data_IF_624496783603
#
_entry.id   IF_624496783603
#
_cell.length_a   1.000
_cell.length_b   1.000
_cell.length_c   1.000
_cell.angle_alpha   90.00
_cell.angle_beta   90.00
_cell.angle_gamma   90.00
#
_symmetry.space_group_name_H-M   'P 1'
#
loop_
_entity.id
_entity.type
_entity.pdbx_description
1 polymer ?
#
# COMPACT_ATOMS: atom_id res chain seq x y z
N UNK A 1 13.42 -20.15 19.40
CA UNK A 1 11.99 -20.70 19.07
C UNK A 1 11.04 -19.59 19.39
N UNK A 2 10.45 -19.07 18.13
CA UNK A 2 9.79 -17.49 18.48
C UNK A 2 8.40 -18.24 19.07
N UNK A 3 8.25 -17.95 20.21
CA UNK A 3 6.59 -18.24 20.57
C UNK A 3 5.15 -18.17 19.45
N UNK A 4 5.03 -18.99 18.71
CA UNK A 4 3.96 -18.81 17.89
C UNK A 4 3.23 -18.28 18.52
N UNK A 5 1.97 -17.37 18.79
CA UNK A 5 0.84 -16.71 19.50
C UNK A 5 0.02 -17.54 18.94
N UNK A 6 -0.88 -18.27 19.76
CA UNK A 6 -1.85 -19.50 19.51
C UNK A 6 -3.18 -17.60 19.50
N UNK A 7 -3.80 -18.03 18.03
CA UNK A 7 -5.06 -17.39 17.64
C UNK A 7 -5.87 -18.07 17.88
N UNK A 8 -7.06 -17.75 18.43
CA UNK A 8 -8.44 -17.99 18.59
C UNK A 8 -9.78 -17.18 17.95
N UNK A 9 -10.86 -18.46 17.30
CA UNK A 9 -11.58 -17.44 16.64
C UNK A 9 -12.56 -16.86 17.84
N UNK A 10 -12.70 -16.86 18.94
CA UNK A 10 -13.56 -16.16 20.28
C UNK A 10 -12.86 -14.67 20.01
N UNK A 11 -11.38 -14.37 19.42
CA UNK A 11 -10.55 -13.22 20.01
C UNK A 11 -10.97 -12.61 18.17
N UNK A 12 -11.37 -12.86 17.13
CA UNK A 12 -11.46 -12.37 16.02
C UNK A 12 -12.61 -11.09 16.43
N UNK A 13 -11.85 -9.78 16.00
CA UNK A 13 -12.79 -8.68 15.67
C UNK A 13 -12.56 -7.91 14.30
N UNK A 14 -13.94 -7.42 14.28
CA UNK A 14 -14.14 -6.76 12.96
C UNK A 14 -13.49 -6.04 12.55
N UNK A 15 -12.90 -5.39 11.54
CA UNK A 15 -12.45 -4.32 11.21
C UNK A 15 -13.09 -3.13 11.24
N UNK A 16 -13.05 -2.23 12.18
CA UNK A 16 -13.37 -0.93 12.46
C UNK A 16 -13.37 0.56 11.27
N UNK A 17 -12.95 0.29 9.98
CA UNK A 17 -12.65 0.58 8.64
C UNK A 17 -13.13 -0.40 7.36
N UNK A 18 -13.39 0.27 6.76
CA UNK A 18 -13.50 -0.31 5.13
C UNK A 18 -13.46 0.76 4.25
N UNK A 19 -12.00 0.16 3.47
CA UNK A 19 -11.72 0.39 2.51
C UNK A 19 -12.28 0.28 0.97
N UNK A 20 -12.85 1.15 0.74
CA UNK A 20 -13.70 1.02 -0.92
C UNK A 20 -13.01 0.62 -2.14
N UNK A 21 -12.10 1.69 -2.19
CA UNK A 21 -11.40 1.20 -3.59
C UNK A 21 -10.09 2.00 -2.99
N UNK A 22 -9.06 1.87 -3.90
CA UNK A 22 -7.91 1.84 -4.12
C UNK A 22 -6.94 2.32 -5.00
N UNK A 23 -6.87 3.13 -5.35
CA UNK A 23 -5.75 3.75 -6.88
C UNK A 23 -4.10 3.60 -6.41
N UNK A 24 -4.13 2.92 -6.79
CA UNK A 24 -2.48 2.26 -6.68
C UNK A 24 -1.50 2.30 -7.78
N UNK A 25 -0.48 3.28 -7.60
CA UNK A 25 0.18 3.72 -8.88
C UNK A 25 1.42 3.34 -8.27
N UNK A 26 2.34 2.71 -9.36
CA UNK A 26 3.70 2.16 -9.33
C UNK A 26 4.74 2.81 -10.55
N UNK A 27 5.45 3.56 -9.71
CA UNK A 27 6.39 4.23 -10.66
C UNK A 27 7.84 3.18 -10.34
N UNK A 28 8.24 2.42 -11.41
CA UNK A 28 9.57 1.75 -11.23
C UNK A 28 10.54 2.11 -11.61
N UNK A 29 11.41 3.09 -10.59
CA UNK A 29 12.81 3.62 -11.07
C UNK A 29 13.80 2.52 -10.80
N UNK A 30 15.03 2.86 -11.14
CA UNK A 30 16.27 2.88 -10.77
C UNK A 30 16.62 1.80 -9.29
N UNK A 31 16.73 2.80 -8.62
CA UNK A 31 17.18 2.48 -7.14
C UNK A 31 16.22 2.58 -6.20
N UNK A 32 14.91 2.77 -6.71
CA UNK A 32 13.79 2.67 -5.66
C UNK A 32 12.51 2.55 -6.56
N UNK A 33 11.27 1.94 -5.51
CA UNK A 33 9.91 2.28 -6.57
C UNK A 33 8.93 3.61 -5.88
N UNK A 34 8.64 4.49 -6.42
CA UNK A 34 7.59 5.19 -5.85
C UNK A 34 6.35 4.75 -5.88
N UNK A 35 5.77 4.41 -4.72
CA UNK A 35 4.19 3.97 -4.49
C UNK A 35 3.39 4.82 -4.29
N UNK A 36 2.40 5.22 -4.64
CA UNK A 36 1.27 6.61 -4.66
C UNK A 36 0.12 5.42 -4.63
N UNK A 37 -0.45 5.27 -3.43
CA UNK A 37 -2.08 5.08 -2.64
C UNK A 37 -3.13 5.73 -2.55
N UNK A 38 -4.40 5.37 -2.97
CA UNK A 38 -5.05 6.76 -2.91
C UNK A 38 -6.34 5.78 -2.21
N UNK A 39 -6.86 5.79 -1.20
CA UNK A 39 -7.91 5.07 -0.56
C UNK A 39 -9.00 5.71 0.00
N UNK A 40 -10.41 5.31 -0.29
CA UNK A 40 -11.96 5.71 -0.33
C UNK A 40 -12.02 4.99 1.29
N UNK A 41 -11.81 5.63 2.21
CA UNK A 41 -12.50 5.01 3.60
C UNK A 41 -13.63 5.18 4.41
N UNK A 42 -14.86 4.27 4.82
CA UNK A 42 -15.07 4.81 5.68
C UNK A 42 -14.95 4.15 6.77
N UNK A 43 -15.56 4.48 7.80
CA UNK A 43 -15.25 4.17 9.46
C UNK A 43 -17.14 3.33 9.78
N UNK A 44 -16.68 2.43 10.50
CA UNK A 44 -17.28 1.48 10.95
C UNK A 44 -18.14 1.54 12.00
N UNK A 45 -17.17 1.74 12.73
CA UNK A 45 -17.61 2.08 13.85
C UNK A 45 -16.94 3.60 14.73
N UNK A 46 -17.93 4.32 14.95
CA UNK A 46 -18.13 5.73 15.58
C UNK A 46 -17.18 5.91 16.36
N UNK A 47 -16.89 4.84 17.91
CA UNK A 47 -16.19 5.37 18.92
C UNK A 47 -14.66 5.71 18.12
N UNK A 48 -14.37 4.48 17.17
CA UNK A 48 -13.00 4.42 16.67
C UNK A 48 -12.83 6.34 16.30
N UNK A 49 -11.43 6.47 16.90
CA UNK A 49 -10.84 7.79 16.39
C UNK A 49 -9.72 7.69 15.57
N UNK A 50 -8.91 6.70 15.60
CA UNK A 50 -7.87 7.19 14.62
C UNK A 50 -7.72 5.59 13.89
N UNK A 51 -6.66 5.97 12.72
CA UNK A 51 -6.94 4.35 11.64
C UNK A 51 -5.49 4.64 11.74
N UNK A 52 -5.37 3.03 12.17
CA UNK A 52 -4.08 2.36 12.24
C UNK A 52 -3.84 1.43 10.78
N UNK A 53 -2.86 1.81 10.01
CA UNK A 53 -2.38 0.86 8.80
C UNK A 53 -1.39 0.07 9.41
N UNK A 54 -1.04 -1.18 8.75
CA UNK A 54 0.21 -2.15 8.97
C UNK A 54 0.90 -1.62 7.88
N UNK A 55 2.43 -1.46 8.14
CA UNK A 55 3.51 -0.71 7.38
C UNK A 55 4.83 -1.26 7.79
N UNK A 56 5.59 -2.22 6.54
CA UNK A 56 6.21 -2.81 7.01
C UNK A 56 7.93 -2.27 6.53
N UNK A 57 8.87 -1.64 6.83
CA UNK A 57 10.12 -1.49 5.74
C UNK A 57 9.65 -0.19 4.63
N UNK A 58 9.12 0.68 4.67
CA UNK A 58 8.68 1.86 4.09
C UNK A 58 9.28 2.85 4.46
N UNK A 59 9.58 4.03 3.05
CA UNK A 59 9.94 5.09 3.86
C UNK A 59 8.90 5.90 3.30
N UNK A 60 7.74 6.67 3.95
CA UNK A 60 7.13 7.29 4.22
C UNK A 60 7.33 8.99 3.26
N UNK A 61 6.79 9.30 2.59
CA UNK A 61 7.60 10.70 2.19
C UNK A 61 6.06 11.74 2.06
N UNK A 62 4.67 11.11 2.18
CA UNK A 62 3.80 12.41 2.36
C UNK A 62 2.51 11.37 2.29
N UNK A 63 1.75 12.12 2.87
CA UNK A 63 0.56 11.81 3.74
C UNK A 63 -0.47 12.95 3.77
N UNK A 64 -2.03 12.34 3.25
CA UNK A 64 -3.17 13.79 3.13
C UNK A 64 -4.09 12.51 3.56
N UNK A 65 -4.85 14.04 3.94
CA UNK A 65 -6.34 13.11 4.06
C UNK A 65 -7.38 14.24 3.56
N UNK A 66 -8.43 14.23 2.68
CA UNK A 66 -9.10 14.88 2.12
C UNK A 66 -8.20 16.11 1.28
N UNK A 67 -7.40 15.67 0.62
CA UNK A 67 -6.35 16.90 -0.14
C UNK A 67 -5.41 17.58 0.86
N UNK A 68 -5.47 17.61 1.82
CA UNK A 68 -5.17 18.07 2.80
C UNK A 68 -3.70 17.15 3.44
N UNK A 69 -2.37 18.07 2.89
CA UNK A 69 -1.33 17.21 3.44
C UNK A 69 -1.31 17.61 5.17
N UNK A 70 -0.70 16.60 5.45
CA UNK A 70 -0.87 15.91 6.98
C UNK A 70 0.81 16.60 7.73
N UNK A 71 0.49 17.44 8.83
CA UNK A 71 1.71 17.67 9.62
C UNK A 71 2.27 16.54 10.31
N UNK A 72 3.06 16.02 10.51
CA UNK A 72 4.29 15.21 11.43
C UNK A 72 2.65 15.00 12.92
N UNK A 73 2.18 15.73 13.42
CA UNK A 73 1.60 15.95 14.64
C UNK A 73 0.33 15.26 14.71
N UNK A 74 0.29 15.24 13.22
CA UNK A 74 -0.91 14.48 12.66
C UNK A 74 -1.02 12.88 12.66
N UNK A 75 -0.59 12.20 12.72
CA UNK A 75 0.10 11.08 12.70
C UNK A 75 1.49 10.64 13.31
N UNK A 76 1.74 8.92 13.56
CA UNK A 76 2.85 8.70 13.98
C UNK A 76 3.40 7.01 13.55
N UNK A 77 4.94 7.32 12.83
CA UNK A 77 5.13 6.08 11.90
C UNK A 77 6.05 5.36 13.07
N UNK A 78 5.84 4.27 13.43
CA UNK A 78 6.24 3.57 14.57
C UNK A 78 5.78 1.89 14.40
N UNK A 79 7.27 1.46 15.08
CA UNK A 79 6.64 -0.04 15.53
C UNK A 79 5.64 -0.80 14.19
N UNK A 80 6.18 -0.80 12.77
CA UNK A 80 5.41 -1.45 11.48
C UNK A 80 4.11 -0.77 11.28
N UNK A 81 3.65 0.68 12.48
CA UNK A 81 2.34 1.11 11.73
C UNK A 81 2.13 2.13 11.66
N UNK A 82 1.41 2.56 10.76
CA UNK A 82 1.41 3.96 10.42
C UNK A 82 -0.13 4.65 11.39
N UNK A 83 -0.20 5.38 12.43
CA UNK A 83 -1.53 5.84 12.75
C UNK A 83 -1.90 6.75 12.72
N UNK A 84 -3.04 7.33 11.97
CA UNK A 84 -3.30 8.73 11.43
C UNK A 84 -4.40 9.02 12.65
N UNK A 85 -3.86 9.86 13.13
CA UNK A 85 -4.82 10.85 14.74
C UNK A 85 -6.57 11.09 13.70
N UNK A 86 -7.48 11.31 15.03
CA UNK A 86 -8.60 12.05 14.70
C UNK A 86 -8.82 11.83 13.45
N UNK A 87 -9.51 10.64 12.50
CA UNK A 87 -10.34 10.89 11.36
C UNK A 87 -11.61 10.98 11.38
N UNK A 88 -12.05 11.65 9.70
CA UNK A 88 -13.44 11.83 10.11
C UNK A 88 -14.43 10.13 9.38
N UNK A 89 -15.53 10.22 9.77
CA UNK A 89 -16.59 8.75 9.52
C UNK A 89 -16.38 8.57 8.05
N UNK A 90 -16.00 9.47 6.73
CA UNK A 90 -15.94 8.95 5.68
C UNK A 90 -14.64 10.22 4.94
N UNK A 91 -14.00 9.34 4.63
CA UNK A 91 -12.49 10.21 3.72
C UNK A 91 -11.80 9.39 2.44
N UNK A 92 -10.92 10.54 2.46
CA UNK A 92 -10.00 9.80 1.70
C UNK A 92 -8.29 9.85 1.46
N UNK A 93 -7.51 9.06 1.93
CA UNK A 93 -5.93 9.10 2.40
C UNK A 93 -5.08 8.70 0.96
N UNK A 94 -4.31 9.56 1.01
CA UNK A 94 -3.46 9.51 -0.37
C UNK A 94 -1.78 9.18 0.83
N UNK A 95 -1.42 8.59 0.44
CA UNK A 95 0.35 8.15 1.10
C UNK A 95 1.00 7.88 -0.46
N UNK A 96 2.19 8.22 0.50
CA UNK A 96 3.40 8.51 -1.05
C UNK A 96 4.15 7.91 -0.17
N UNK A 97 5.02 7.07 -0.35
CA UNK A 97 6.01 6.26 -0.08
C UNK A 97 7.52 5.47 -0.95
N UNK A 98 8.29 5.02 -0.81
CA UNK A 98 9.18 4.22 -1.44
C UNK A 98 9.26 3.09 -0.88
N UNK A 99 9.74 2.23 -1.79
CA UNK A 99 10.39 1.10 -1.58
C UNK A 99 11.63 0.42 -2.42
N UNK A 100 12.13 -0.47 -1.37
CA UNK A 100 13.65 -0.83 -2.38
C UNK A 100 13.57 -2.15 -2.47
N UNK A 101 12.88 -2.29 -4.02
CA UNK A 101 12.92 -4.40 -4.29
C UNK A 101 13.67 -4.81 -4.43
N UNK A 102 15.54 -3.82 -4.78
CA UNK A 102 16.35 -4.35 -5.15
C UNK A 102 17.09 -4.71 -3.55
N UNK A 103 16.43 -4.63 -2.83
CA UNK A 103 17.08 -4.77 -1.08
C UNK A 103 15.97 -5.81 -0.63
N UNK A 104 15.12 -6.10 -1.21
CA UNK A 104 14.33 -6.63 -0.82
C UNK A 104 14.43 -8.45 -0.67
N UNK A 105 14.32 -9.33 0.61
CA UNK A 105 15.33 -9.92 0.38
C UNK A 105 14.03 -11.38 1.09
N UNK A 106 13.33 -10.93 2.13
CA UNK A 106 11.91 -11.23 2.53
C UNK A 106 11.20 -11.84 1.55
N UNK A 107 11.23 -11.67 0.28
CA UNK A 107 10.38 -12.35 -0.76
C UNK A 107 9.02 -11.91 -0.93
N UNK A 108 8.73 -11.04 -0.18
CA UNK A 108 7.05 -10.62 0.33
C UNK A 108 7.22 -9.04 0.16
N UNK A 109 5.62 -8.76 -0.34
CA UNK A 109 5.68 -7.17 -1.26
C UNK A 109 6.54 -7.17 -2.68
N UNK A 110 6.74 -6.17 -2.98
CA UNK A 110 7.44 -5.73 -4.03
C UNK A 110 9.01 -6.25 -4.09
N UNK A 111 9.29 -7.53 -4.80
CA UNK A 111 10.64 -7.36 -4.57
C UNK A 111 11.24 -7.60 -6.18
N UNK A 112 12.46 -7.94 -6.93
CA UNK A 112 13.30 -8.38 -7.48
C UNK A 112 13.50 -9.50 -7.77
N UNK A 113 13.27 -10.51 -8.93
CA UNK A 113 13.81 -11.87 -9.13
C UNK A 113 15.03 -11.83 -10.13
N UNK A 114 16.14 -11.37 -10.31
CA UNK A 114 17.39 -11.20 -11.34
C UNK A 114 16.97 -9.93 -12.04
N UNK A 115 16.12 -10.01 -13.22
CA UNK A 115 15.50 -8.70 -14.02
C UNK A 115 14.16 -8.55 -13.95
N UNK A 116 13.39 -9.35 -13.18
CA UNK A 116 12.13 -9.14 -13.23
C UNK A 116 11.42 -8.47 -12.09
N UNK A 117 10.37 -7.47 -11.67
CA UNK A 117 9.78 -7.26 -10.55
C UNK A 117 8.87 -8.31 -10.23
N UNK A 118 8.69 -8.72 -9.23
CA UNK A 118 7.83 -9.56 -8.69
C UNK A 118 7.10 -9.18 -7.49
N UNK A 119 5.69 -9.60 -7.55
CA UNK A 119 5.09 -9.16 -6.12
C UNK A 119 4.47 -10.39 -5.39
N UNK A 120 4.49 -10.26 -3.92
CA UNK A 120 4.01 -11.79 -3.44
C UNK A 120 3.49 -10.89 -1.67
N UNK A 121 2.30 -11.05 -1.79
CA UNK A 121 1.17 -10.67 -0.80
C UNK A 121 0.63 -11.34 -0.14
N UNK A 122 0.55 -12.93 -0.21
CA UNK A 122 -0.01 -13.72 0.81
C UNK A 122 1.16 -14.64 1.51
N UNK A 123 0.65 -14.79 3.07
CA UNK A 123 -0.08 -13.75 3.62
C UNK A 123 0.74 -12.85 3.93
N UNK A 124 -0.20 -11.36 3.91
CA UNK A 124 0.27 -10.30 5.32
C UNK A 124 1.47 -9.78 4.00
N UNK A 125 1.68 -9.75 2.65
CA UNK A 125 2.94 -9.41 2.19
C UNK A 125 2.85 -7.86 1.78
N UNK A 126 1.08 -7.49 1.93
CA UNK A 126 0.66 -5.99 0.75
C UNK A 126 1.15 -4.56 1.76
N UNK A 127 1.54 -4.70 2.89
CA UNK A 127 2.21 -3.86 3.82
C UNK A 127 3.58 -3.19 3.93
N UNK A 128 4.32 -4.21 3.20
CA UNK A 128 5.62 -4.13 2.34
C UNK A 128 5.82 -3.31 1.51
N UNK A 129 4.52 -2.96 0.24
CA UNK A 129 4.15 -2.02 -0.59
C UNK A 129 3.70 -0.85 0.09
N UNK A 130 3.01 -0.61 0.75
CA UNK A 130 2.41 0.92 0.77
C UNK A 130 1.61 0.26 2.69
N UNK A 131 0.96 1.30 3.16
CA UNK A 131 0.33 1.17 4.48
C UNK A 131 -1.09 1.24 4.06
N UNK A 132 -1.01 -0.03 4.59
CA UNK A 132 -3.39 -0.57 4.42
C UNK A 132 -3.03 -1.50 5.77
N UNK A 133 -5.13 -1.22 5.65
CA UNK A 133 -5.46 -2.63 6.50
C UNK A 133 -5.11 -4.39 6.12
N UNK A 134 -3.86 -4.40 6.22
CA UNK A 134 -3.35 -5.74 5.70
C UNK A 134 -3.93 -6.96 6.15
N UNK A 135 -5.53 -7.12 6.08
CA UNK A 135 -6.18 -8.38 6.89
C UNK A 135 -7.30 -8.94 5.59
N UNK A 136 -6.88 -10.51 5.12
CA UNK A 136 -7.78 -11.07 4.16
C UNK A 136 -9.75 -10.66 4.36
N UNK A 137 -9.93 -10.35 5.68
CA UNK A 137 -11.20 -9.81 5.37
C UNK A 137 -11.63 -7.90 5.32
N UNK A 138 -10.40 -7.55 4.69
CA UNK A 138 -10.40 -6.25 4.22
C UNK A 138 -10.52 -6.38 2.82
N UNK A 139 -11.57 -6.57 2.12
CA UNK A 139 -11.87 -6.25 0.65
C UNK A 139 -12.01 -5.05 -0.20
N UNK A 140 -11.52 -4.64 -0.88
CA UNK A 140 -11.59 -3.43 -1.83
C UNK A 140 -11.25 -2.91 -3.76
N UNK A 141 -11.67 -2.39 -3.93
CA UNK A 141 -12.00 -2.21 -5.46
C UNK A 141 -10.64 -2.30 -6.35
N UNK A 142 -9.49 -2.44 -6.73
CA UNK A 142 -8.45 -1.91 -7.24
C UNK A 142 -8.47 -1.52 -8.31
N UNK A 143 -7.84 0.08 -8.83
CA UNK A 143 -7.37 -0.18 -9.63
C UNK A 143 -5.78 0.60 -9.58
N UNK A 144 -4.77 -0.54 -10.47
CA UNK A 144 -3.45 -0.52 -10.39
C UNK A 144 -2.87 0.24 -11.64
N UNK A 145 -2.12 0.86 -11.87
CA UNK A 145 -1.09 1.95 -12.97
C UNK A 145 0.29 1.28 -12.05
N UNK A 146 1.06 1.16 -13.69
CA UNK A 146 2.52 0.66 -13.61
C UNK A 146 3.30 1.42 -14.37
N UNK A 147 4.56 2.29 -14.26
CA UNK A 147 4.83 3.18 -14.48
C UNK A 147 6.28 2.70 -14.46
N UNK A 148 6.77 2.43 -16.19
CA UNK A 148 8.39 1.73 -16.06
C UNK A 148 8.86 2.34 -17.31
N UNK A 149 11.02 2.26 -17.64
CA UNK A 149 11.60 2.31 -18.38
C UNK A 149 10.99 1.38 -19.83
N UNK A 150 10.01 1.71 -20.59
CA UNK A 150 9.59 0.43 -21.87
C UNK A 150 10.71 -0.07 -22.39
N UNK A 151 12.03 0.19 -22.75
CA UNK A 151 13.55 -0.77 -23.33
C UNK A 151 13.63 -1.47 -22.05
N UNK A 152 13.65 -1.30 -21.05
CA UNK A 152 14.13 -2.05 -19.77
C UNK A 152 12.60 -3.00 -19.37
N UNK A 153 11.61 -2.57 -19.22
CA UNK A 153 10.62 -3.44 -18.88
C UNK A 153 9.37 -3.48 -19.93
N UNK A 154 9.65 -4.03 -21.38
CA UNK A 154 9.05 -4.00 -22.45
C UNK A 154 7.11 -4.34 -21.94
N UNK A 155 7.15 -5.53 -21.01
CA UNK A 155 6.00 -5.79 -20.57
C UNK A 155 5.72 -5.67 -19.14
N UNK A 156 4.47 -5.79 -19.14
CA UNK A 156 4.11 -4.93 -17.78
C UNK A 156 2.48 -5.69 -17.37
N UNK A 157 2.57 -6.14 -16.25
CA UNK A 157 1.57 -6.84 -15.75
C UNK A 157 1.02 -6.76 -14.24
N UNK A 158 -0.25 -6.87 -14.16
CA UNK A 158 -0.95 -6.32 -12.56
C UNK A 158 -2.01 -7.17 -12.59
N UNK A 159 -2.99 -7.90 -11.59
CA UNK A 159 -4.04 -8.85 -11.68
C UNK A 159 -5.23 -7.67 -11.84
N UNK A 160 -6.05 -8.31 -12.62
CA UNK A 160 -7.56 -7.76 -13.29
C UNK A 160 -7.53 -8.10 -14.60
N UNK A 161 -8.23 -6.91 -15.01
CA UNK A 161 -8.48 -6.71 -16.35
C UNK A 161 -7.60 -5.41 -17.08
N UNK A 162 -6.88 -5.30 -17.61
CA UNK A 162 -6.46 -4.46 -18.43
C UNK A 162 -7.08 -3.14 -19.22
N UNK A 163 -7.23 -2.22 -18.80
CA UNK A 163 -7.83 -0.85 -19.13
C UNK A 163 -6.99 -0.25 -19.84
N UNK A 164 -6.23 -0.14 -20.03
CA UNK A 164 -5.25 1.04 -20.98
C UNK A 164 -3.91 0.67 -21.50
N UNK A 165 -3.31 1.37 -21.96
CA UNK A 165 -2.06 1.20 -22.14
C UNK A 165 -1.53 2.33 -23.11
N UNK A 166 -0.38 3.16 -22.50
CA UNK A 166 -0.05 4.33 -23.03
C UNK A 166 1.61 5.02 -23.22
N UNK A 167 1.84 5.96 -23.89
CA UNK A 167 3.31 5.81 -24.26
C UNK A 167 3.19 7.15 -23.44
N UNK A 168 4.31 7.41 -22.22
CA UNK A 168 4.44 8.38 -21.78
C UNK A 168 5.28 9.06 -22.30
N UNK A 169 5.79 10.53 -22.64
CA UNK A 169 7.22 11.19 -22.99
C UNK A 169 8.45 10.86 -22.09
N UNK A 170 9.59 10.00 -22.74
CA UNK A 170 10.96 10.35 -22.10
C UNK A 170 10.45 8.63 -21.88
N UNK A 171 10.54 7.74 -22.82
CA UNK A 171 10.62 6.13 -22.70
C UNK A 171 10.01 5.74 -21.72
N UNK A 172 8.96 6.35 -20.91
CA UNK A 172 8.00 5.30 -20.08
C UNK A 172 6.90 4.76 -20.63
N UNK A 173 6.42 3.81 -20.31
CA UNK A 173 5.15 3.06 -20.61
C UNK A 173 4.51 3.31 -19.08
N UNK A 174 2.45 2.70 -19.41
CA UNK A 174 1.56 2.71 -18.16
C UNK A 174 1.13 1.52 -18.95
#
# INVERSE_FOLDING_TARGET
>A
MENVKEIFLKDYKKPEFEIKDVDLIFELLEEYTTVTNVMNINKLDEDTKDLELDSIDLELIELWINDLKLKETRYSYKDEKLTIFNVPSNFSVKIINKIYPDKNTELEGLYKSGSIFCTQNEPEGFRRITPYLDRPDVMSVFTTTVIAEKKKYPILLSNGNKKQTQSLMQDKHE
#
